data_IF_212238397164
#
_entry.id   IF_212238397164
#
_cell.length_a   1.000
_cell.length_b   1.000
_cell.length_c   1.000
_cell.angle_alpha   90.00
_cell.angle_beta   90.00
_cell.angle_gamma   90.00
#
_symmetry.space_group_name_H-M   'P 1'
#
loop_
_entity.id
_entity.type
_entity.pdbx_description
1 polymer ?
#
# COMPACT_ATOMS: atom_id res chain seq x y z
N UNK A 1 -1.95 20.88 8.14
CA UNK A 1 -0.78 20.54 7.77
C UNK A 1 -0.82 19.40 6.88
N UNK A 2 -1.82 19.01 6.40
CA UNK A 2 -1.51 17.74 5.12
C UNK A 2 -1.45 18.25 4.02
N UNK A 3 -1.59 19.21 3.72
CA UNK A 3 -1.59 19.83 2.38
C UNK A 3 -0.18 20.61 2.31
N UNK A 4 0.37 20.50 2.57
CA UNK A 4 1.88 21.46 2.54
C UNK A 4 2.74 20.45 1.65
N UNK A 5 2.57 18.94 2.20
CA UNK A 5 3.35 18.08 1.83
C UNK A 5 2.80 17.72 0.45
N UNK A 6 1.70 18.16 0.28
CA UNK A 6 0.84 17.91 -0.85
C UNK A 6 1.15 19.18 -2.62
N UNK A 7 1.41 19.83 -1.50
CA UNK A 7 1.74 21.59 -2.61
C UNK A 7 3.17 20.84 -2.59
N UNK A 8 4.12 20.66 -1.82
CA UNK A 8 5.66 20.44 -1.99
C UNK A 8 5.99 19.63 -3.01
N UNK A 9 5.03 18.40 -2.86
CA UNK A 9 5.53 17.57 -4.12
C UNK A 9 4.82 18.06 -5.26
N UNK A 10 3.35 19.07 -5.52
CA UNK A 10 2.92 19.37 -6.78
C UNK A 10 3.74 20.14 -7.31
N UNK A 11 4.84 21.43 -6.51
CA UNK A 11 5.41 22.09 -7.07
C UNK A 11 7.19 21.19 -7.62
N UNK A 12 7.34 20.42 -6.86
CA UNK A 12 9.00 19.70 -7.36
C UNK A 12 8.56 18.68 -8.36
N UNK A 13 6.86 18.11 -8.56
CA UNK A 13 6.83 17.43 -10.13
C UNK A 13 7.57 18.16 -11.01
N UNK A 14 7.00 19.50 -11.49
CA UNK A 14 7.63 20.37 -12.60
C UNK A 14 8.88 20.81 -12.64
N UNK A 15 9.50 20.99 -11.50
CA UNK A 15 10.85 21.31 -11.45
C UNK A 15 11.54 20.34 -11.95
N UNK A 16 11.37 19.17 -11.54
CA UNK A 16 12.08 17.71 -11.96
C UNK A 16 12.14 17.57 -12.89
N UNK A 17 11.16 17.62 -13.83
CA UNK A 17 10.68 17.68 -14.75
C UNK A 17 12.29 18.53 -15.70
N UNK A 18 11.92 19.80 -15.37
CA UNK A 18 12.67 20.95 -16.50
C UNK A 18 14.04 20.56 -15.54
N UNK A 19 14.54 19.93 -14.37
CA UNK A 19 15.87 19.51 -14.17
C UNK A 19 16.18 18.27 -14.89
N UNK A 20 15.42 17.45 -14.91
CA UNK A 20 15.98 16.16 -15.94
C UNK A 20 16.08 16.58 -17.03
N UNK A 21 15.70 17.45 -17.80
CA UNK A 21 15.65 18.26 -19.00
C UNK A 21 16.87 19.08 -19.03
N UNK A 22 17.63 20.07 -17.95
CA UNK A 22 18.53 20.53 -18.30
C UNK A 22 19.86 19.91 -17.94
N UNK A 23 20.06 19.05 -16.75
CA UNK A 23 21.26 17.97 -17.22
C UNK A 23 21.36 17.04 -18.62
N UNK A 24 19.91 16.71 -18.98
CA UNK A 24 20.08 15.93 -20.32
C UNK A 24 20.89 16.51 -21.21
N UNK A 25 20.23 17.92 -21.69
CA UNK A 25 20.34 18.92 -22.84
C UNK A 25 22.39 19.19 -22.01
N UNK A 26 22.42 19.48 -20.97
CA UNK A 26 23.81 19.90 -20.95
C UNK A 26 24.77 18.74 -21.28
N UNK A 27 23.98 17.94 -21.12
CA UNK A 27 25.42 16.17 -21.60
C UNK A 27 25.35 16.24 -23.19
N UNK A 28 24.33 16.33 -23.70
CA UNK A 28 24.09 16.77 -25.08
C UNK A 28 25.20 17.33 -25.88
N UNK A 29 24.58 18.93 -24.92
CA UNK A 29 25.50 20.36 -25.55
C UNK A 29 27.55 19.95 -25.26
N UNK A 30 27.59 19.01 -24.56
CA UNK A 30 29.26 18.51 -24.36
C UNK A 30 29.38 17.33 -25.29
N UNK A 31 28.77 16.36 -26.13
CA UNK A 31 28.73 15.40 -26.92
C UNK A 31 28.52 16.02 -28.09
N UNK A 32 27.96 16.79 -28.04
CA UNK A 32 27.81 17.62 -29.45
C UNK A 32 28.84 18.29 -29.92
N UNK A 33 29.76 19.08 -29.03
CA UNK A 33 31.10 19.58 -29.08
C UNK A 33 32.39 18.33 -29.22
N UNK A 34 32.00 17.08 -29.72
CA UNK A 34 32.86 16.39 -29.67
C UNK A 34 33.51 15.41 -28.56
N UNK A 35 32.88 15.88 -27.18
CA UNK A 35 33.57 15.26 -25.70
C UNK A 35 32.76 13.91 -25.74
N UNK A 36 33.76 13.10 -25.34
CA UNK A 36 33.04 11.49 -25.25
C UNK A 36 32.36 11.79 -23.69
N UNK A 37 31.48 11.21 -23.60
CA UNK A 37 30.32 11.33 -21.93
C UNK A 37 30.73 9.93 -21.33
N UNK A 38 30.73 9.58 -20.37
CA UNK A 38 31.23 8.27 -19.83
C UNK A 38 29.78 8.15 -19.45
N UNK A 39 29.00 8.24 -19.38
CA UNK A 39 27.27 7.84 -19.57
C UNK A 39 26.93 8.12 -20.15
N UNK A 40 25.78 7.47 -20.81
CA UNK A 40 24.71 8.02 -21.74
C UNK A 40 23.67 9.80 -21.22
N UNK A 41 23.21 10.63 -22.13
CA UNK A 41 22.98 11.54 -21.17
C UNK A 41 22.21 11.80 -20.43
N UNK A 42 20.85 10.86 -20.64
CA UNK A 42 19.49 10.60 -19.65
C UNK A 42 20.10 10.08 -18.23
N UNK A 43 20.94 9.67 -17.90
CA UNK A 43 21.76 9.96 -16.92
C UNK A 43 22.28 10.54 -15.99
N UNK A 44 22.70 11.92 -16.71
CA UNK A 44 22.77 13.40 -16.37
C UNK A 44 21.78 13.85 -15.99
N UNK A 45 20.48 13.69 -16.54
CA UNK A 45 19.10 13.98 -16.34
C UNK A 45 18.90 13.35 -15.11
N UNK A 46 18.34 12.28 -14.56
CA UNK A 46 18.73 11.87 -13.36
C UNK A 46 19.66 12.11 -12.25
N UNK A 47 20.75 12.26 -12.78
CA UNK A 47 21.79 13.01 -11.60
C UNK A 47 21.21 14.52 -11.16
N UNK A 48 21.17 15.45 -12.38
CA UNK A 48 20.35 16.65 -11.96
C UNK A 48 19.03 16.53 -11.00
N UNK A 49 18.14 15.48 -11.51
CA UNK A 49 16.86 15.25 -10.50
C UNK A 49 16.81 14.77 -9.55
N UNK A 50 18.16 13.97 -8.92
CA UNK A 50 18.78 13.38 -7.74
C UNK A 50 18.86 14.75 -7.02
N UNK A 51 19.61 15.76 -7.37
CA UNK A 51 20.20 16.90 -6.86
C UNK A 51 19.04 18.14 -6.52
N UNK A 52 17.96 17.91 -7.10
CA UNK A 52 16.78 18.83 -6.98
C UNK A 52 16.23 17.81 -5.82
N UNK A 53 15.77 16.97 -5.97
CA UNK A 53 14.73 16.03 -5.32
C UNK A 53 15.62 16.00 -3.46
N UNK A 54 16.71 15.14 -3.74
CA UNK A 54 17.25 14.91 -2.61
C UNK A 54 17.04 16.09 -1.50
N UNK A 55 18.04 16.91 -1.44
CA UNK A 55 18.00 18.39 -0.29
C UNK A 55 16.69 18.77 -0.06
N UNK A 56 15.87 18.51 -1.14
CA UNK A 56 14.39 19.34 -0.45
C UNK A 56 13.93 18.51 0.36
N UNK A 57 14.27 16.93 0.37
CA UNK A 57 13.45 15.96 0.85
C UNK A 57 13.99 15.89 2.06
N UNK A 58 15.17 15.97 2.35
CA UNK A 58 16.22 16.01 3.31
C UNK A 58 15.86 17.42 4.22
N UNK A 59 15.51 18.40 3.63
CA UNK A 59 15.36 19.36 4.09
C UNK A 59 13.57 19.34 5.13
N UNK A 60 12.76 18.75 4.33
CA UNK A 60 11.29 18.10 4.73
C UNK A 60 11.31 17.51 6.12
N UNK A 61 12.53 16.52 5.55
CA UNK A 61 12.13 15.33 7.02
C UNK A 61 13.05 16.09 7.78
N UNK A 62 14.29 16.85 7.97
CA UNK A 62 14.62 17.43 9.13
C UNK A 62 13.39 18.63 9.89
N UNK A 63 12.86 19.23 8.79
CA UNK A 63 11.49 19.84 9.87
C UNK A 63 10.45 19.20 10.47
N UNK A 64 9.83 17.62 9.78
CA UNK A 64 9.20 17.21 10.42
C UNK A 64 10.00 16.68 11.59
N UNK A 65 10.76 15.95 11.92
CA UNK A 65 11.68 15.54 12.86
C UNK A 65 11.32 16.36 13.98
N UNK A 66 11.91 17.81 13.80
CA UNK A 66 11.94 18.58 14.96
C UNK A 66 10.70 18.91 15.17
N UNK A 67 9.79 19.04 14.29
CA UNK A 67 8.20 18.94 14.76
C UNK A 67 8.02 17.93 15.95
N UNK A 68 8.30 16.81 15.33
CA UNK A 68 8.11 15.23 16.46
C UNK A 68 8.55 15.45 17.47
N UNK A 69 9.79 16.11 17.69
CA UNK A 69 10.78 15.76 19.00
C UNK A 69 10.09 17.08 19.82
N UNK A 70 9.59 17.87 18.81
CA UNK A 70 8.89 19.15 19.94
C UNK A 70 9.54 20.70 19.98
N UNK A 71 10.55 20.30 19.25
CA UNK A 71 11.30 21.51 19.40
C UNK A 71 11.66 22.58 18.55
N UNK A 72 10.59 22.72 17.21
CA UNK A 72 10.16 23.74 16.46
C UNK A 72 9.04 23.27 15.26
N UNK A 73 8.42 24.34 15.55
CA UNK A 73 7.18 24.34 14.46
C UNK A 73 6.98 24.95 13.48
N UNK A 74 7.82 24.60 12.14
CA UNK A 74 7.73 25.43 11.02
C UNK A 74 6.30 26.15 10.73
N UNK A 75 5.87 27.06 9.99
CA UNK A 75 4.46 27.73 9.28
C UNK A 75 4.38 27.40 8.00
N UNK A 76 3.50 26.70 7.42
CA UNK A 76 3.52 25.69 6.35
C UNK A 76 4.33 26.64 5.24
N UNK A 77 3.64 28.34 5.11
CA UNK A 77 4.89 29.42 3.86
C UNK A 77 6.21 28.53 3.81
N UNK A 78 6.56 28.90 5.15
CA UNK A 78 8.44 28.31 5.60
C UNK A 78 8.96 26.91 5.23
N UNK A 79 8.09 26.27 5.58
CA UNK A 79 8.30 24.85 4.29
C UNK A 79 8.27 24.71 3.47
N UNK A 80 7.94 25.16 2.44
CA UNK A 80 7.45 25.13 1.19
C UNK A 80 8.62 26.07 0.44
N UNK A 81 9.01 27.17 1.01
CA UNK A 81 10.06 28.09 0.62
C UNK A 81 11.40 27.28 1.10
N UNK A 82 11.79 26.88 1.99
CA UNK A 82 13.16 26.24 2.18
C UNK A 82 13.14 24.71 1.75
N UNK A 83 12.29 24.47 1.09
CA UNK A 83 12.26 23.00 0.46
C UNK A 83 12.55 23.44 -0.76
N UNK A 84 11.46 24.18 -1.64
CA UNK A 84 12.08 25.21 -2.95
C UNK A 84 13.55 25.66 -2.70
N UNK A 85 14.33 26.52 -2.18
CA UNK A 85 15.63 26.79 -1.81
C UNK A 85 16.40 25.81 -2.18
N UNK A 86 16.15 24.74 -1.03
CA UNK A 86 16.97 23.33 -0.58
C UNK A 86 17.00 22.91 -2.34
N UNK A 87 16.13 22.79 -3.28
CA UNK A 87 15.95 22.11 -4.66
C UNK A 87 16.67 22.95 -5.39
N UNK A 88 16.22 24.27 -5.71
CA UNK A 88 17.21 25.06 -6.27
C UNK A 88 19.07 25.00 -6.15
N UNK A 89 19.27 25.33 -5.16
CA UNK A 89 20.64 25.58 -4.31
C UNK A 89 20.86 23.58 -4.43
N UNK A 90 20.78 22.68 -4.52
CA UNK A 90 21.19 21.46 -4.94
C UNK A 90 21.29 21.43 -6.62
N UNK A 91 20.25 21.33 -7.14
CA UNK A 91 20.29 21.83 -8.50
C UNK A 91 21.51 22.54 -9.32
N UNK A 92 21.66 23.32 -8.31
CA UNK A 92 23.10 24.72 -9.39
C UNK A 92 23.97 24.01 -9.21
N UNK A 93 23.93 23.16 -7.50
CA UNK A 93 24.96 22.72 -7.39
C UNK A 93 25.48 21.30 -8.13
N UNK A 94 24.35 20.58 -8.45
CA UNK A 94 24.38 19.14 -9.03
C UNK A 94 24.69 19.84 -10.79
N UNK A 95 24.72 20.74 -11.31
CA UNK A 95 24.55 21.03 -12.77
C UNK A 95 25.99 21.50 -12.91
N UNK A 96 26.53 22.09 -12.12
CA UNK A 96 27.95 22.55 -11.35
C UNK A 96 28.93 21.17 -11.57
N UNK A 97 28.91 20.58 -11.23
CA UNK A 97 28.94 19.14 -11.52
C UNK A 97 29.26 18.31 -12.46
N UNK A 98 27.97 18.50 -13.65
CA UNK A 98 28.41 17.92 -14.98
C UNK A 98 29.26 18.03 -15.73
N UNK A 99 30.28 17.41 -16.08
CA UNK A 99 31.42 17.43 -16.36
C UNK A 99 31.67 15.92 -17.59
N UNK A 100 32.05 15.76 -19.03
CA UNK A 100 32.49 14.31 -19.94
C UNK A 100 32.42 13.14 -18.75
N UNK A 101 33.61 13.68 -17.81
CA UNK A 101 33.86 12.05 -17.10
C UNK A 101 33.35 12.23 -15.88
N UNK A 102 32.20 12.85 -15.92
CA UNK A 102 31.87 12.40 -14.15
C UNK A 102 30.85 10.94 -14.74
N UNK A 103 30.92 9.69 -13.88
CA UNK A 103 29.92 8.74 -13.48
C UNK A 103 28.67 9.16 -13.26
N UNK A 104 28.10 9.44 -14.40
CA UNK A 104 26.49 9.87 -13.90
C UNK A 104 25.77 8.59 -13.58
N UNK A 105 25.68 7.48 -14.02
CA UNK A 105 25.36 6.24 -14.32
C UNK A 105 25.19 5.70 -12.71
N UNK A 106 26.58 5.63 -12.34
CA UNK A 106 26.84 4.70 -10.83
C UNK A 106 26.88 5.79 -10.35
N UNK A 107 26.51 7.07 -9.78
CA UNK A 107 25.76 7.88 -8.67
C UNK A 107 24.39 8.03 -8.51
N UNK A 108 23.80 7.57 -9.68
CA UNK A 108 22.67 7.72 -9.54
C UNK A 108 22.25 6.14 -9.51
N UNK A 109 22.71 5.25 -9.96
CA UNK A 109 22.20 3.31 -9.43
C UNK A 109 22.73 3.85 -7.69
N UNK A 110 24.19 4.22 -7.22
CA UNK A 110 24.10 4.76 -5.92
C UNK A 110 23.07 5.15 -5.20
N UNK A 111 22.78 5.84 -5.53
CA UNK A 111 21.48 6.91 -5.10
C UNK A 111 20.33 5.79 -4.75
N UNK A 112 19.67 5.34 -6.01
CA UNK A 112 18.97 4.43 -6.01
C UNK A 112 18.60 2.92 -4.86
N UNK A 113 20.49 2.45 -5.01
CA UNK A 113 20.45 1.17 -4.27
C UNK A 113 20.15 1.59 -2.27
N UNK A 114 20.91 2.61 -1.79
CA UNK A 114 20.53 3.18 -1.14
C UNK A 114 18.83 3.84 -0.68
N UNK A 115 18.31 4.53 -1.94
CA UNK A 115 16.55 4.34 -1.51
C UNK A 115 16.31 3.15 -1.32
N UNK A 116 16.79 2.32 -1.99
CA UNK A 116 15.87 0.47 -2.03
C UNK A 116 15.98 0.15 -0.74
N UNK A 117 17.18 0.57 0.27
CA UNK A 117 17.90 -0.35 1.39
C UNK A 117 16.96 0.47 2.46
N UNK A 118 16.84 1.83 2.17
CA UNK A 118 16.20 2.33 3.28
C UNK A 118 14.81 2.30 3.23
N UNK A 119 14.07 2.06 1.92
CA UNK A 119 12.86 1.45 1.88
C UNK A 119 12.67 -0.10 2.63
N UNK A 120 13.42 -1.02 2.20
CA UNK A 120 13.56 -2.32 2.77
C UNK A 120 13.60 -2.43 4.38
N UNK A 121 14.73 -1.28 4.60
CA UNK A 121 14.75 -1.14 6.41
C UNK A 121 13.47 -0.89 7.01
N UNK A 122 12.97 0.31 6.49
CA UNK A 122 11.35 0.83 7.03
C UNK A 122 10.28 -0.46 6.70
N UNK A 123 10.31 -1.00 5.57
CA UNK A 123 9.31 -2.03 5.49
C UNK A 123 9.59 -3.27 6.67
N UNK A 124 10.70 -3.70 6.60
CA UNK A 124 10.65 -4.28 7.97
C UNK A 124 10.76 -4.33 9.44
N UNK A 125 11.18 -2.84 9.99
CA UNK A 125 10.66 -2.32 10.95
C UNK A 125 9.35 -2.18 11.48
N UNK A 126 8.46 -1.42 10.14
CA UNK A 126 7.12 -1.68 10.22
C UNK A 126 6.25 -3.06 10.15
N UNK A 127 7.20 -3.59 9.56
CA UNK A 127 6.25 -5.47 10.01
C UNK A 127 6.91 -5.70 11.22
N UNK A 128 7.81 -5.64 11.64
CA UNK A 128 8.16 -6.38 13.00
C UNK A 128 7.74 -5.38 14.24
N UNK A 129 7.27 -3.93 13.83
CA UNK A 129 6.88 -3.28 14.94
C UNK A 129 5.11 -3.54 14.94
N UNK A 130 3.97 -4.25 13.91
CA UNK A 130 2.82 -4.64 13.67
C UNK A 130 3.03 -5.99 14.60
N UNK A 131 4.01 -6.93 14.42
CA UNK A 131 3.89 -8.13 14.58
C UNK A 131 4.37 -7.98 16.33
N UNK A 132 5.03 -6.96 16.97
CA UNK A 132 4.93 -6.72 18.06
C UNK A 132 3.99 -5.96 19.04
N UNK A 133 3.07 -4.99 18.16
CA UNK A 133 1.69 -3.88 18.60
C UNK A 133 0.65 -5.60 18.90
N UNK A 134 0.45 -6.40 17.88
CA UNK A 134 -0.35 -7.36 17.99
C UNK A 134 0.00 -8.60 19.22
N UNK A 135 1.07 -8.45 19.25
CA UNK A 135 1.76 -9.22 20.53
C UNK A 135 1.48 -9.19 21.88
N UNK A 136 1.20 -7.68 21.58
CA UNK A 136 1.39 -6.74 22.95
C UNK A 136 -0.12 -7.06 23.45
N UNK A 137 -1.51 -6.77 22.15
CA UNK A 137 -2.65 -6.37 22.36
C UNK A 137 -2.74 -7.61 22.46
N UNK A 138 -2.41 -9.12 22.09
CA UNK A 138 -2.72 -10.43 22.26
C UNK A 138 -2.44 -10.80 23.84
N UNK A 139 -0.94 -10.43 24.48
CA UNK A 139 -1.34 -10.69 25.89
C UNK A 139 -2.01 -10.22 26.73
N UNK A 140 -2.29 -8.28 26.76
CA UNK A 140 -2.97 -7.88 27.06
C UNK A 140 -4.60 -8.48 27.28
N UNK A 141 -5.08 -8.87 26.17
CA UNK A 141 -6.04 -9.79 26.22
C UNK A 141 -6.46 -11.06 26.71
N UNK A 142 -5.69 -12.47 26.62
CA UNK A 142 -5.20 -13.05 27.54
C UNK A 142 -4.97 -12.72 29.26
N UNK A 143 -4.66 -11.69 29.07
CA UNK A 143 -5.11 -11.41 30.72
C UNK A 143 -6.23 -11.12 31.49
N UNK A 144 -7.12 -10.91 30.54
CA UNK A 144 -8.70 -11.28 31.06
C UNK A 144 -9.63 -11.87 30.73
N UNK A 145 -9.27 -12.59 29.64
CA UNK A 145 -9.88 -13.91 29.28
C UNK A 145 -8.71 -15.32 29.18
N UNK A 146 -9.39 -15.82 29.39
CA UNK A 146 -8.69 -17.62 30.06
C UNK A 146 -8.13 -17.89 28.40
N UNK A 147 -7.00 -18.76 27.89
CA UNK A 147 -7.03 -18.94 26.78
C UNK A 147 -7.39 -20.54 26.96
N UNK A 148 -7.93 -20.90 27.66
CA UNK A 148 -8.82 -22.58 27.47
C UNK A 148 -10.40 -21.76 26.82
N UNK A 149 -10.92 -21.12 27.60
CA UNK A 149 -12.35 -20.19 27.85
C UNK A 149 -11.98 -19.45 25.73
N UNK A 150 -11.16 -19.06 25.74
CA UNK A 150 -10.82 -18.86 23.96
C UNK A 150 -10.73 -19.55 23.39
N UNK A 151 -10.27 -20.83 23.49
CA UNK A 151 -10.20 -21.68 22.55
C UNK A 151 -11.58 -22.27 22.32
N UNK A 152 -11.59 -22.90 23.83
CA UNK A 152 -13.17 -23.98 23.16
C UNK A 152 -14.33 -23.05 23.63
N UNK A 153 -14.40 -21.78 24.09
CA UNK A 153 -15.44 -21.45 23.26
C UNK A 153 -16.66 -21.33 22.59
N UNK A 154 -17.54 -21.36 22.50
CA UNK A 154 -18.91 -21.94 21.66
C UNK A 154 -19.82 -20.33 21.04
N UNK A 155 -19.41 -19.68 21.89
CA UNK A 155 -20.07 -18.02 21.58
C UNK A 155 -19.42 -16.76 21.15
N UNK A 156 -19.42 -16.32 20.20
CA UNK A 156 -18.36 -15.08 20.18
C UNK A 156 -19.37 -13.68 20.25
N UNK A 157 -19.47 -12.83 21.59
CA UNK A 157 -20.17 -11.50 21.39
C UNK A 157 -19.57 -10.56 21.64
N UNK A 158 -18.55 -10.19 21.17
CA UNK A 158 -17.80 -8.90 21.64
C UNK A 158 -18.67 -7.91 22.02
N UNK A 159 -19.50 -7.58 20.70
CA UNK A 159 -20.54 -6.74 20.77
C UNK A 159 -20.97 -5.89 22.49
N UNK A 160 -21.31 -6.70 23.00
CA UNK A 160 -21.62 -6.39 24.53
C UNK A 160 -20.86 -5.92 25.25
N UNK A 161 -19.48 -6.29 25.10
CA UNK A 161 -18.43 -5.49 25.72
C UNK A 161 -18.86 -3.30 25.36
N UNK A 162 -18.79 -3.23 24.10
CA UNK A 162 -18.73 -2.01 23.80
C UNK A 162 -20.07 -1.37 24.12
N UNK A 163 -21.34 -1.96 24.14
CA UNK A 163 -22.59 -1.72 25.19
C UNK A 163 -22.37 -1.26 26.51
N UNK A 164 -21.64 -2.59 27.49
CA UNK A 164 -21.75 -2.17 28.26
C UNK A 164 -20.45 -0.95 29.09
N UNK A 165 -19.14 -1.02 28.33
CA UNK A 165 -18.38 0.53 28.38
C UNK A 165 -19.00 1.87 27.74
N UNK A 166 -20.24 1.40 27.28
CA UNK A 166 -21.02 2.88 26.79
C UNK A 166 -21.82 3.07 27.37
N UNK A 167 -22.00 2.55 28.83
CA UNK A 167 -22.87 2.96 29.80
C UNK A 167 -24.22 2.88 29.76
N UNK A 168 -24.46 2.10 28.62
CA UNK A 168 -26.05 1.55 27.81
C UNK A 168 -26.33 0.24 28.51
N UNK A 169 -25.13 -0.07 29.78
CA UNK A 169 -25.27 -1.66 29.86
C UNK A 169 -26.57 -1.86 30.70
N UNK A 170 -27.56 -1.81 30.63
CA UNK A 170 -29.12 -2.02 31.50
C UNK A 170 -28.96 -4.01 31.87
N UNK A 171 -29.60 -3.89 33.17
CA UNK A 171 -29.43 -5.44 33.60
C UNK A 171 -29.58 -6.70 32.75
N UNK A 172 -29.71 -6.77 31.90
CA UNK A 172 -30.28 -7.59 30.70
C UNK A 172 -29.29 -7.59 29.11
N UNK A 173 -28.01 -7.07 29.28
CA UNK A 173 -27.05 -6.75 28.55
C UNK A 173 -26.03 -8.63 29.14
N UNK A 174 -26.03 -9.64 27.76
CA UNK A 174 -25.39 -10.53 27.96
C UNK A 174 -23.73 -10.33 28.27
N UNK A 175 -23.22 -11.17 29.27
CA UNK A 175 -22.12 -10.64 29.69
C UNK A 175 -21.13 -11.12 28.36
N UNK A 176 -19.77 -10.35 27.72
CA UNK A 176 -19.51 -10.77 26.40
C UNK A 176 -18.28 -11.72 26.44
N UNK A 177 -19.11 -12.51 25.53
CA UNK A 177 -18.73 -14.14 25.50
C UNK A 177 -17.51 -13.86 24.12
N UNK A 178 -16.23 -14.45 24.37
CA UNK A 178 -15.43 -14.32 23.32
C UNK A 178 -14.53 -16.19 23.22
N UNK A 179 -15.22 -16.77 22.77
CA UNK A 179 -15.33 -17.94 21.91
C UNK A 179 -14.32 -17.50 20.70
N UNK A 180 -13.95 -18.50 20.14
CA UNK A 180 -12.34 -18.54 18.98
C UNK A 180 -13.52 -20.25 18.00
N UNK A 181 -14.28 -20.81 18.65
CA UNK A 181 -14.81 -22.02 17.36
C UNK A 181 -15.82 -21.10 16.48
N UNK A 182 -16.51 -20.31 16.69
CA UNK A 182 -17.26 -19.72 15.58
C UNK A 182 -16.41 -19.10 14.49
N UNK A 183 -15.39 -18.45 14.99
CA UNK A 183 -14.69 -17.51 13.83
C UNK A 183 -13.82 -18.48 13.21
N UNK A 184 -13.73 -19.93 13.62
CA UNK A 184 -12.53 -20.74 12.80
C UNK A 184 -13.48 -21.69 11.63
N UNK A 185 -15.24 -21.90 12.48
CA UNK A 185 -15.87 -22.67 11.82
C UNK A 185 -16.22 -21.63 10.47
N UNK A 186 -16.80 -20.00 10.63
CA UNK A 186 -17.39 -19.42 9.70
C UNK A 186 -15.73 -19.55 8.77
N UNK A 187 -14.70 -19.45 8.79
CA UNK A 187 -13.81 -18.83 8.31
C UNK A 187 -13.56 -20.73 7.10
N UNK A 188 -13.46 -21.85 7.82
CA UNK A 188 -13.76 -23.19 7.25
C UNK A 188 -14.68 -22.96 6.32
N UNK A 189 -15.83 -22.48 6.76
CA UNK A 189 -17.06 -22.52 5.58
C UNK A 189 -16.94 -21.70 4.59
N UNK A 190 -16.79 -20.33 4.61
CA UNK A 190 -16.07 -19.68 3.57
C UNK A 190 -15.32 -19.85 2.65
N UNK A 191 -14.23 -20.67 3.34
CA UNK A 191 -12.98 -21.31 2.70
C UNK A 191 -13.38 -22.20 1.60
N UNK A 192 -14.64 -22.97 1.85
CA UNK A 192 -14.74 -24.45 1.42
C UNK A 192 -15.64 -23.90 0.17
N UNK A 193 -16.68 -22.84 0.58
CA UNK A 193 -17.49 -22.46 -0.72
C UNK A 193 -16.49 -21.82 -1.91
N UNK A 194 -15.44 -20.96 -1.35
CA UNK A 194 -14.63 -19.95 -2.29
C UNK A 194 -14.14 -21.10 -3.36
N UNK A 195 -13.24 -22.36 -2.36
CA UNK A 195 -12.54 -23.21 -3.35
C UNK A 195 -13.28 -23.83 -4.16
N UNK A 196 -14.46 -24.12 -3.78
CA UNK A 196 -15.42 -25.00 -4.94
C UNK A 196 -16.06 -24.16 -5.75
N UNK A 197 -15.45 -22.61 -6.10
CA UNK A 197 -15.35 -22.17 -7.30
C UNK A 197 -14.35 -21.58 -7.65
N UNK A 198 -13.29 -21.38 -7.21
CA UNK A 198 -12.04 -21.33 -7.37
C UNK A 198 -11.59 -22.01 -7.99
N UNK A 199 -11.30 -23.69 -7.74
CA UNK A 199 -10.63 -24.76 -8.13
C UNK A 199 -11.46 -25.11 -9.29
N UNK A 200 -12.33 -24.93 -9.93
CA UNK A 200 -13.13 -25.79 -11.13
C UNK A 200 -12.44 -24.12 -12.01
N UNK A 201 -13.37 -23.37 -11.80
CA UNK A 201 -13.02 -22.19 -12.63
C UNK A 201 -11.62 -22.13 -13.03
N UNK A 202 -10.84 -21.54 -11.89
CA UNK A 202 -9.13 -21.44 -12.09
C UNK A 202 -8.95 -22.13 -12.96
N UNK A 203 -9.03 -23.86 -12.55
CA UNK A 203 -8.52 -25.02 -13.18
C UNK A 203 -8.89 -24.83 -15.03
N UNK A 204 -10.18 -24.91 -15.24
CA UNK A 204 -10.45 -24.64 -16.86
C UNK A 204 -9.85 -23.29 -17.16
N UNK A 205 -9.55 -22.69 -16.59
CA UNK A 205 -9.58 -21.46 -17.19
C UNK A 205 -7.95 -21.45 -17.18
N UNK A 206 -6.65 -22.10 -16.54
CA UNK A 206 -5.49 -22.41 -16.45
C UNK A 206 -5.69 -23.44 -17.67
N UNK A 207 -6.20 -24.26 -18.08
CA UNK A 207 -5.70 -25.37 -19.20
C UNK A 207 -6.33 -24.49 -20.92
N UNK A 208 -7.27 -23.86 -20.48
CA UNK A 208 -7.89 -23.29 -21.97
C UNK A 208 -6.43 -21.97 -22.23
N UNK A 209 -5.81 -21.34 -21.10
CA UNK A 209 -5.32 -20.56 -21.51
C UNK A 209 -3.96 -20.90 -22.17
N UNK A 210 -3.48 -22.46 -21.34
CA UNK A 210 -2.16 -23.04 -21.86
C UNK A 210 -2.34 -23.97 -23.06
N UNK A 211 -3.39 -24.36 -23.35
CA UNK A 211 -3.64 -25.48 -24.27
C UNK A 211 -4.54 -24.91 -25.38
N UNK A 212 -5.75 -24.27 -25.47
CA UNK A 212 -6.62 -23.61 -26.50
C UNK A 212 -6.53 -22.44 -26.81
N UNK A 213 -5.91 -21.28 -26.34
CA UNK A 213 -6.31 -20.20 -25.93
C UNK A 213 -4.64 -19.33 -27.89
N UNK A 214 -5.82 -18.63 -28.68
CA UNK A 214 -4.90 -17.88 -29.53
C UNK A 214 -4.00 -17.51 -28.70
N UNK A 215 -2.51 -16.92 -29.49
CA UNK A 215 -1.54 -15.78 -29.03
C UNK A 215 -2.57 -14.41 -28.73
N UNK A 216 -3.47 -14.22 -29.47
CA UNK A 216 -4.03 -13.11 -29.33
C UNK A 216 -4.80 -12.77 -27.78
N UNK A 217 -5.88 -13.55 -27.64
CA UNK A 217 -6.51 -14.19 -26.55
C UNK A 217 -5.32 -14.32 -25.41
N UNK A 218 -4.66 -14.94 -25.26
CA UNK A 218 -3.54 -14.86 -24.70
C UNK A 218 -2.63 -13.81 -24.07
N UNK A 219 -2.38 -12.95 -24.90
CA UNK A 219 -1.85 -11.55 -24.99
C UNK A 219 -3.14 -10.55 -24.06
N UNK A 220 -3.99 -10.67 -24.43
CA UNK A 220 -5.04 -10.07 -24.26
C UNK A 220 -5.64 -10.35 -22.28
N UNK A 221 -5.88 -11.16 -22.00
CA UNK A 221 -6.05 -11.97 -21.02
C UNK A 221 -5.63 -11.57 -19.94
N UNK A 222 -4.18 -12.09 -20.02
CA UNK A 222 -3.25 -12.20 -19.11
C UNK A 222 -2.51 -10.92 -18.34
N UNK A 223 -2.96 -9.55 -19.18
CA UNK A 223 -2.94 -8.62 -18.83
C UNK A 223 -4.46 -8.13 -17.57
N UNK A 224 -4.97 -8.53 -17.82
CA UNK A 224 -6.57 -8.64 -17.21
C UNK A 224 -6.50 -8.84 -16.04
N UNK A 225 -6.12 -10.62 -16.06
CA UNK A 225 -5.55 -10.82 -14.73
C UNK A 225 -4.57 -10.55 -13.97
N UNK A 226 -3.99 -10.40 -14.32
CA UNK A 226 -2.78 -9.77 -13.59
C UNK A 226 -3.51 -8.46 -12.85
N UNK A 227 -3.91 -7.86 -13.17
CA UNK A 227 -4.75 -6.30 -12.96
C UNK A 227 -6.09 -7.05 -11.68
N UNK A 228 -6.70 -8.10 -12.17
CA UNK A 228 -7.52 -8.20 -11.03
C UNK A 228 -6.81 -8.90 -10.09
N UNK A 229 -5.83 -9.96 -10.13
CA UNK A 229 -5.13 -10.13 -8.53
C UNK A 229 -4.53 -9.18 -8.24
N UNK A 230 -3.72 -8.14 -8.57
CA UNK A 230 -3.38 -6.41 -8.38
C UNK A 230 -4.46 -5.77 -7.39
N UNK A 231 -6.10 -5.72 -7.59
CA UNK A 231 -6.95 -5.28 -7.03
C UNK A 231 -6.87 -5.44 -5.15
N UNK A 232 -6.39 -4.83 -4.40
CA UNK A 232 -6.50 -5.07 -3.01
C UNK A 232 -7.78 -5.64 -2.44
N UNK A 233 -7.59 -6.57 -1.45
CA UNK A 233 -8.67 -7.63 -1.00
C UNK A 233 -9.54 -6.90 -0.20
N UNK A 234 -9.55 -5.43 0.04
CA UNK A 234 -10.44 -4.38 0.81
C UNK A 234 -11.50 -4.14 -0.22
N UNK A 235 -10.67 -4.11 -1.43
CA UNK A 235 -12.03 -3.11 -2.57
C UNK A 235 -13.35 -4.52 -2.80
N UNK A 236 -12.47 -5.58 -3.11
CA UNK A 236 -13.64 -6.69 -3.26
C UNK A 236 -14.14 -7.08 -1.92
N UNK A 237 -13.92 -6.76 -0.62
CA UNK A 237 -14.51 -7.05 0.07
C UNK A 237 -15.60 -6.26 0.46
N UNK A 238 -15.44 -4.93 0.06
CA UNK A 238 -16.54 -3.65 -0.30
C UNK A 238 -17.63 -3.75 -1.13
N UNK A 239 -17.22 -4.25 -2.59
CA UNK A 239 -18.14 -5.08 -3.26
C UNK A 239 -18.87 -5.81 -2.91
N UNK A 240 -18.33 -7.21 -1.92
CA UNK A 240 -18.80 -7.94 -1.77
C UNK A 240 -20.38 -7.52 -1.07
N UNK A 241 -20.20 -6.54 0.16
CA UNK A 241 -20.75 -6.63 0.82
C UNK A 241 -21.70 -4.67 0.13
N UNK A 242 -21.77 -4.41 -0.57
CA UNK A 242 -23.08 -3.59 -0.79
C UNK A 242 -23.48 -4.10 -2.36
N UNK A 243 -22.83 -5.02 -3.47
CA UNK A 243 -23.42 -5.29 -4.42
C UNK A 243 -23.87 -6.68 -4.36
N UNK A 244 -22.49 -7.75 -4.00
CA UNK A 244 -23.34 -9.05 -3.54
C UNK A 244 -23.76 -9.49 -3.39
N UNK A 245 -24.05 -9.01 -1.99
CA UNK A 245 -24.83 -9.48 -0.94
C UNK A 245 -26.40 -9.41 -0.77
N UNK A 246 -26.75 -7.96 -1.56
CA UNK A 246 -28.19 -7.73 -1.89
C UNK A 246 -28.73 -8.94 -2.79
N UNK A 247 -27.64 -9.48 -4.20
CA UNK A 247 -27.76 -10.05 -5.41
C UNK A 247 -28.19 -11.45 -4.52
N UNK A 248 -27.69 -11.89 -3.83
CA UNK A 248 -27.67 -13.31 -2.92
C UNK A 248 -28.91 -13.23 -2.09
N UNK A 249 -29.13 -12.57 -1.45
CA UNK A 249 -30.26 -12.30 -0.49
C UNK A 249 -31.87 -12.43 -1.30
N UNK A 250 -31.82 -11.63 -2.53
CA UNK A 250 -32.92 -11.67 -3.77
C UNK A 250 -32.98 -12.85 -3.81
N UNK A 251 -31.71 -13.23 -4.49
CA UNK A 251 -31.94 -14.75 -5.13
C UNK A 251 -32.50 -15.82 -3.98
N UNK A 252 -31.73 -15.67 -2.49
CA UNK A 252 -32.45 -16.82 -1.72
C UNK A 252 -33.88 -16.50 -1.70
N UNK A 253 -34.41 -15.50 -1.21
CA UNK A 253 -35.77 -15.09 -1.40
C UNK A 253 -36.71 -15.85 -2.51
N UNK A 254 -36.23 -15.44 -3.87
CA UNK A 254 -36.68 -16.18 -4.67
C UNK A 254 -37.16 -17.51 -4.72
N UNK A 255 -36.29 -18.14 -3.70
CA UNK A 255 -36.15 -19.49 -3.87
C UNK A 255 -36.81 -19.94 -2.50
N UNK A 256 -37.24 -19.08 -1.77
CA UNK A 256 -38.17 -19.11 -0.54
C UNK A 256 -36.99 -19.66 0.95
N UNK A 257 -35.88 -18.97 0.33
CA UNK A 257 -34.98 -19.18 1.77
C UNK A 257 -34.58 -17.73 2.37
N UNK A 258 -34.46 -17.79 3.75
CA UNK A 258 -34.33 -16.79 4.71
C UNK A 258 -32.91 -16.66 4.27
N UNK A 259 -32.31 -15.55 3.61
CA UNK A 259 -31.22 -15.50 4.14
C UNK A 259 -30.68 -14.02 4.63
N UNK A 260 -29.79 -13.54 5.11
CA UNK A 260 -28.71 -12.11 5.70
C UNK A 260 -27.78 -11.54 4.86
N UNK A 261 -28.01 -10.38 5.24
CA UNK A 261 -26.76 -9.32 4.36
C UNK A 261 -25.35 -10.08 4.81
N UNK A 262 -25.44 -10.53 6.08
CA UNK A 262 -24.15 -11.07 6.81
C UNK A 262 -23.90 -12.42 6.57
N UNK A 263 -24.57 -13.16 5.37
CA UNK A 263 -24.08 -14.66 5.02
C UNK A 263 -23.01 -15.21 4.49
N UNK A 264 -22.14 -16.31 4.46
CA UNK A 264 -20.81 -16.55 4.42
C UNK A 264 -21.12 -16.92 3.07
N UNK A 265 -22.44 -17.33 2.21
CA UNK A 265 -22.18 -17.77 0.69
C UNK A 265 -21.35 -16.63 0.13
N UNK A 266 -21.85 -15.24 0.01
CA UNK A 266 -21.08 -13.88 -0.46
C UNK A 266 -19.79 -13.73 -0.06
N UNK A 267 -19.46 -13.41 0.63
CA UNK A 267 -17.85 -13.82 0.59
C UNK A 267 -16.66 -14.55 0.15
N UNK A 268 -17.33 -15.79 0.28
CA UNK A 268 -17.14 -17.18 -0.36
C UNK A 268 -17.43 -16.89 -1.92
N UNK A 269 -17.79 -16.81 -2.60
CA UNK A 269 -18.31 -16.77 -4.06
C UNK A 269 -17.39 -15.55 -4.69
N UNK A 270 -17.20 -14.33 -3.85
CA UNK A 270 -16.18 -13.43 -4.39
C UNK A 270 -14.89 -13.80 -4.28
N UNK A 271 -14.48 -14.37 -2.90
CA UNK A 271 -12.94 -14.76 -2.86
C UNK A 271 -12.78 -15.93 -4.03
N UNK A 272 -13.83 -16.82 -3.82
CA UNK A 272 -13.75 -17.54 -5.11
C UNK A 272 -13.13 -17.00 -6.26
N UNK A 273 -13.88 -15.69 -7.13
CA UNK A 273 -13.31 -15.34 -8.07
C UNK A 273 -11.86 -14.39 -8.47
N UNK A 274 -12.05 -13.81 -7.15
CA UNK A 274 -10.48 -13.56 -6.80
C UNK A 274 -9.20 -14.62 -6.72
#
# INVERSE_FOLDING_TARGET
SDNVILYLFGGLLPLALIAYQMGRRKAQGQQSRGLRLHSQPGFYGWYSLCWLVLPALGASLAFALLHIAGLYSAPAPMLFTAGLLCAAGGLLMGMRTIRPGLAARNKVEKVIRWLLLLASAVSILTTLGIVFSILFEAIKFFHIVSFWEFITGTQWSPGAAFLSGAGRGGESVAEPEFGAVPIFAGTFMITFIAMCVAVPIGLMSAIYMSEYASKKVRGMAKPILEILAGIPTVVYGFFAAITVSPLVVEAAEKLGLEADYTNALTPGLVMGVM
#
